data_IF_891594853311
#
_entry.id   IF_891594853311
#
_cell.length_a   1.000
_cell.length_b   1.000
_cell.length_c   1.000
_cell.angle_alpha   90.00
_cell.angle_beta   90.00
_cell.angle_gamma   90.00
#
_symmetry.space_group_name_H-M   'P 1'
#
loop_
_entity.id
_entity.type
_entity.pdbx_description
1 polymer ?
#
# COMPACT_ATOMS: atom_id res chain seq x y z
N UNK A 1 67.93 18.61 -29.83
CA UNK A 1 67.86 17.97 -29.27
C UNK A 1 66.78 19.16 -28.08
N UNK A 2 65.71 18.88 -28.51
CA UNK A 2 64.43 19.15 -27.35
C UNK A 2 63.32 18.16 -27.48
N UNK A 3 62.94 18.31 -26.21
CA UNK A 3 62.11 17.20 -25.30
C UNK A 3 60.76 18.21 -24.39
N UNK A 4 60.33 17.73 -25.46
CA UNK A 4 58.58 18.36 -25.01
C UNK A 4 58.60 17.17 -23.94
N UNK A 5 57.94 18.16 -22.57
CA UNK A 5 57.44 17.13 -21.79
C UNK A 5 56.25 17.90 -21.98
N UNK A 6 55.26 16.30 -21.89
CA UNK A 6 53.77 16.18 -21.89
C UNK A 6 52.86 16.29 -20.64
N UNK A 7 52.26 17.08 -20.01
CA UNK A 7 51.93 17.19 -18.72
C UNK A 7 50.60 16.58 -18.96
N UNK A 8 50.40 15.45 -18.20
CA UNK A 8 48.96 14.60 -18.24
C UNK A 8 48.22 15.14 -16.79
N UNK A 9 47.18 16.06 -16.78
CA UNK A 9 46.40 16.07 -16.18
C UNK A 9 45.14 14.92 -16.13
N UNK A 10 45.23 14.34 -14.75
CA UNK A 10 44.28 13.08 -14.54
C UNK A 10 42.81 14.02 -14.22
N UNK A 11 41.94 14.23 -14.43
CA UNK A 11 40.92 14.53 -14.15
C UNK A 11 40.06 13.71 -13.17
N UNK A 12 39.79 13.73 -11.88
CA UNK A 12 39.09 12.50 -11.05
C UNK A 12 38.06 13.49 -11.33
N UNK A 13 36.69 12.48 -11.58
CA UNK A 13 35.36 12.36 -11.48
C UNK A 13 34.94 11.92 -10.44
N UNK A 14 34.38 12.84 -9.88
CA UNK A 14 33.61 12.69 -8.29
C UNK A 14 32.60 12.25 -8.63
N UNK A 15 32.68 10.77 -9.03
CA UNK A 15 31.59 9.85 -8.91
C UNK A 15 30.68 10.15 -8.00
N UNK A 16 29.40 11.17 -8.26
CA UNK A 16 28.19 11.41 -7.79
C UNK A 16 27.49 10.02 -7.09
N UNK A 17 27.60 9.52 -5.76
CA UNK A 17 26.66 8.51 -5.56
C UNK A 17 25.29 8.80 -5.55
N UNK A 18 24.73 8.91 -6.22
CA UNK A 18 22.82 8.95 -6.51
C UNK A 18 22.80 7.87 -5.58
N UNK A 19 22.38 8.52 -4.32
CA UNK A 19 21.61 7.81 -3.44
C UNK A 19 20.25 7.20 -3.80
N UNK A 20 20.54 5.87 -4.11
CA UNK A 20 19.56 5.04 -4.73
C UNK A 20 18.45 5.21 -3.19
N UNK A 21 17.62 5.38 -3.65
CA UNK A 21 16.59 5.51 -2.79
C UNK A 21 16.45 4.27 -2.01
N UNK A 22 17.07 3.93 -0.42
CA UNK A 22 16.90 2.73 0.13
C UNK A 22 15.80 2.25 -0.20
N UNK A 23 15.28 0.93 -0.48
CA UNK A 23 14.19 0.13 -0.86
C UNK A 23 13.55 -0.38 0.71
N UNK A 24 12.39 0.42 1.09
CA UNK A 24 11.88 0.32 2.25
C UNK A 24 11.82 -1.13 2.92
N UNK A 25 12.51 -1.65 4.12
CA UNK A 25 12.54 -2.62 4.67
C UNK A 25 11.61 -2.74 6.14
N UNK A 26 11.06 -3.63 6.38
CA UNK A 26 10.80 -3.93 7.43
C UNK A 26 11.02 -2.47 8.86
N UNK A 27 12.80 -2.82 8.70
CA UNK A 27 12.50 -1.77 9.74
C UNK A 27 12.70 -0.43 9.45
N UNK A 28 12.99 0.11 8.41
CA UNK A 28 13.06 1.80 7.84
C UNK A 28 11.49 1.92 6.97
N UNK A 29 10.54 0.95 7.07
CA UNK A 29 9.14 1.32 6.99
C UNK A 29 8.32 1.85 8.56
N UNK A 30 9.02 1.41 9.27
CA UNK A 30 8.29 1.88 10.54
C UNK A 30 8.71 3.72 10.81
N UNK A 31 9.62 4.06 9.42
CA UNK A 31 9.45 5.90 9.31
C UNK A 31 8.43 6.21 8.26
N UNK A 32 7.95 5.41 7.87
CA UNK A 32 6.74 5.71 6.52
C UNK A 32 7.68 5.82 5.49
N UNK A 33 6.63 5.39 4.00
CA UNK A 33 7.43 5.61 2.77
C UNK A 33 6.04 5.83 2.09
N UNK A 34 6.90 6.45 0.47
CA UNK A 34 6.09 7.12 -0.16
C UNK A 34 5.60 6.01 -1.63
N UNK A 35 5.13 5.78 -2.20
CA UNK A 35 4.35 4.87 -2.90
C UNK A 35 4.10 6.26 -4.39
N UNK A 36 3.93 5.27 -5.35
CA UNK A 36 3.98 6.35 -6.54
C UNK A 36 3.69 5.39 -7.59
N UNK A 37 2.05 6.22 -8.50
CA UNK A 37 1.49 5.82 -9.64
C UNK A 37 0.92 7.18 -10.78
N UNK A 38 1.68 7.27 -11.87
CA UNK A 38 0.84 8.07 -12.76
C UNK A 38 0.59 9.49 -12.19
N UNK A 39 1.41 10.02 -11.42
CA UNK A 39 1.41 11.37 -10.40
C UNK A 39 0.83 10.88 -9.42
N UNK A 40 0.13 10.26 -9.01
CA UNK A 40 -0.72 10.08 -7.52
C UNK A 40 0.91 9.55 -6.91
N UNK A 41 0.64 10.02 -5.70
CA UNK A 41 1.16 9.74 -4.33
C UNK A 41 -0.06 8.97 -3.30
N UNK A 42 0.57 8.15 -2.97
CA UNK A 42 0.52 7.67 -1.16
C UNK A 42 1.38 7.56 -0.50
N UNK A 43 1.88 8.71 0.43
CA UNK A 43 2.70 8.82 1.70
C UNK A 43 2.18 7.96 2.84
N UNK A 44 2.33 6.67 2.77
CA UNK A 44 2.01 5.63 3.79
C UNK A 44 3.29 6.48 5.43
N UNK A 45 2.05 6.07 6.33
CA UNK A 45 2.80 6.31 7.82
C UNK A 45 2.52 5.78 8.93
N UNK A 46 3.27 4.98 9.52
CA UNK A 46 2.81 3.80 10.53
C UNK A 46 2.05 4.71 11.44
N UNK A 47 0.92 4.49 12.21
CA UNK A 47 0.42 5.07 13.85
C UNK A 47 0.55 4.02 14.73
N UNK A 48 0.15 4.68 15.94
CA UNK A 48 -0.10 3.26 17.08
C UNK A 48 -1.28 2.56 17.08
N UNK A 49 -0.69 1.36 17.62
CA UNK A 49 -2.06 0.11 18.03
C UNK A 49 -1.93 -0.16 16.63
N UNK A 50 -1.49 -0.65 15.91
CA UNK A 50 -1.47 -1.13 14.05
C UNK A 50 -1.61 -0.06 13.42
N UNK A 51 -2.29 0.71 13.43
CA UNK A 51 -2.76 1.40 12.19
C UNK A 51 -1.89 1.98 11.18
N UNK A 52 -2.52 2.42 10.14
CA UNK A 52 -1.86 3.06 9.15
C UNK A 52 -2.35 4.16 8.80
N UNK A 53 -1.96 5.60 8.66
CA UNK A 53 -2.31 6.69 8.17
C UNK A 53 -1.94 6.83 6.66
N UNK A 54 -2.61 7.22 5.46
CA UNK A 54 -2.24 7.09 4.20
C UNK A 54 -3.13 8.87 3.77
N UNK A 55 -1.58 9.35 3.23
CA UNK A 55 -2.24 10.65 2.15
C UNK A 55 -1.89 10.31 0.78
N UNK A 56 -3.02 10.21 0.14
CA UNK A 56 -2.88 10.43 -0.99
C UNK A 56 -3.37 11.79 -1.96
N UNK A 57 -1.88 12.13 -2.59
CA UNK A 57 -1.71 13.39 -3.59
C UNK A 57 -1.90 12.87 -4.36
N UNK A 58 -3.25 13.54 -5.63
CA UNK A 58 -4.06 13.39 -6.83
C UNK A 58 -3.13 14.45 -7.46
N UNK A 59 -2.89 14.48 -8.97
CA UNK A 59 -2.26 15.38 -10.05
C UNK A 59 -3.16 16.80 -9.86
N UNK A 60 -4.55 16.72 -9.48
CA UNK A 60 -5.38 17.60 -9.11
C UNK A 60 -5.44 18.35 -8.34
N UNK A 61 -4.47 18.56 -7.34
CA UNK A 61 -4.34 18.96 -5.67
C UNK A 61 -5.10 18.26 -4.58
N UNK A 62 -6.41 17.44 -4.93
CA UNK A 62 -6.96 17.77 -4.34
C UNK A 62 -5.74 16.06 -3.47
N UNK A 63 -6.29 15.92 -2.08
CA UNK A 63 -5.85 15.00 -1.00
C UNK A 63 -7.09 14.30 -0.42
N UNK A 64 -6.96 13.07 -0.07
CA UNK A 64 -7.84 11.96 0.48
C UNK A 64 -6.91 11.39 2.01
N UNK A 65 -7.45 11.14 2.54
CA UNK A 65 -6.87 10.63 4.38
C UNK A 65 -7.83 9.08 4.51
N UNK A 66 -6.77 8.21 4.41
CA UNK A 66 -7.02 7.11 4.81
C UNK A 66 -6.47 6.54 5.94
N UNK A 67 -7.32 6.25 7.16
CA UNK A 67 -6.71 5.26 8.05
C UNK A 67 -7.17 3.85 7.68
N UNK A 68 -5.98 3.19 7.74
CA UNK A 68 -6.18 1.45 7.65
C UNK A 68 -5.97 0.65 8.99
N UNK A 69 -6.40 -0.01 9.66
CA UNK A 69 -5.65 -0.93 10.31
C UNK A 69 -4.99 -2.29 9.37
N UNK A 70 -3.40 -2.08 9.93
CA UNK A 70 -2.28 -3.35 9.17
C UNK A 70 -2.10 -2.77 7.92
N UNK A 71 -2.71 -1.69 7.72
CA UNK A 71 -2.57 -1.49 6.66
C UNK A 71 -3.52 -2.14 5.14
N UNK A 72 -4.18 -2.75 5.90
CA UNK A 72 -5.01 -3.59 4.58
C UNK A 72 -6.89 -3.72 5.05
N UNK A 73 -7.09 -3.34 6.45
CA UNK A 73 -8.32 -3.41 6.34
C UNK A 73 -8.71 -1.34 6.36
N UNK A 74 -9.58 -0.72 5.56
CA UNK A 74 -9.78 0.86 5.60
C UNK A 74 -10.42 0.95 6.92
N UNK A 75 -10.57 2.04 7.81
CA UNK A 75 -10.78 1.93 8.73
C UNK A 75 -11.86 3.49 8.58
N UNK A 76 -11.18 4.42 7.74
CA UNK A 76 -11.81 5.96 7.45
C UNK A 76 -11.24 6.40 6.25
N UNK A 77 -11.96 6.76 5.27
CA UNK A 77 -11.74 7.48 4.36
C UNK A 77 -12.34 8.80 3.90
N UNK A 78 -11.68 9.98 4.11
CA UNK A 78 -11.65 11.42 3.94
C UNK A 78 -11.07 11.96 2.94
N UNK A 79 -11.97 12.59 2.14
CA UNK A 79 -11.64 13.94 0.97
C UNK A 79 -12.30 14.81 0.86
N UNK A 80 -12.49 15.87 0.17
CA UNK A 80 -12.86 16.69 0.17
C UNK A 80 -14.86 16.96 -0.16
N UNK A 81 -14.78 15.70 -0.69
CA UNK A 81 -16.45 15.76 -1.45
C UNK A 81 -17.18 13.87 -0.14
N UNK A 82 -16.36 13.00 0.10
CA UNK A 82 -16.57 12.23 0.38
C UNK A 82 -16.02 11.44 2.13
N UNK A 83 -16.96 11.17 2.59
CA UNK A 83 -16.66 11.16 4.43
C UNK A 83 -17.31 10.13 4.56
N UNK A 84 -16.51 8.29 4.91
CA UNK A 84 -16.74 7.28 4.74
C UNK A 84 -15.77 6.86 6.41
N UNK A 85 -16.53 5.71 6.78
CA UNK A 85 -16.34 4.82 8.40
C UNK A 85 -16.72 3.46 7.99
N UNK A 86 -15.80 2.46 8.13
CA UNK A 86 -16.05 1.10 7.98
C UNK A 86 -15.97 1.08 9.88
N UNK A 87 -17.13 0.77 10.16
CA UNK A 87 -17.25 0.11 11.73
C UNK A 87 -17.24 -1.38 11.96
N UNK A 88 -15.85 -2.34 12.27
CA UNK A 88 -16.09 -2.90 12.25
C UNK A 88 -17.10 -3.57 13.41
N UNK A 89 -17.83 -4.73 13.55
CA UNK A 89 -18.37 -5.54 14.37
C UNK A 89 -17.85 -6.48 14.95
N UNK A 90 -16.55 -7.15 13.63
CA UNK A 90 -16.14 -8.02 13.97
C UNK A 90 -14.63 -7.19 15.06
N UNK A 91 -14.01 -8.49 15.56
CA UNK A 91 -12.84 -8.00 16.35
C UNK A 91 -11.58 -8.56 15.01
N UNK A 92 -10.76 -7.06 15.21
CA UNK A 92 -9.97 -6.97 13.84
C UNK A 92 -8.40 -7.76 14.58
N UNK A 93 -8.38 -8.16 15.69
CA UNK A 93 -7.08 -8.94 16.00
C UNK A 93 -6.84 -10.26 15.74
N UNK A 94 -8.32 -10.75 16.17
CA UNK A 94 -8.63 -12.13 15.30
C UNK A 94 -8.16 -12.52 14.07
N UNK A 95 -7.96 -11.64 12.83
CA UNK A 95 -7.78 -11.51 11.54
C UNK A 95 -6.38 -11.63 11.28
N UNK A 96 -5.06 -10.85 12.18
CA UNK A 96 -3.71 -10.92 11.87
C UNK A 96 -3.10 -11.32 12.66
N UNK A 97 -1.66 -12.10 12.48
CA UNK A 97 -0.91 -11.85 10.86
C UNK A 97 -2.26 -12.44 9.64
N UNK A 98 -1.79 -11.91 8.60
CA UNK A 98 -2.43 -12.99 7.44
C UNK A 98 -1.34 -14.27 7.26
N UNK A 99 -1.93 -15.39 7.14
CA UNK A 99 -1.07 -16.14 6.91
C UNK A 99 -1.57 -17.59 5.83
N UNK A 100 -0.59 -18.05 5.18
CA UNK A 100 -1.27 -18.78 3.98
C UNK A 100 -1.83 -20.00 4.22
N UNK A 101 -2.46 -19.55 3.29
CA UNK A 101 -3.88 -20.41 3.47
C UNK A 101 -4.85 -20.14 4.22
N UNK A 102 -4.88 -19.45 5.25
CA UNK A 102 -5.70 -18.96 6.40
C UNK A 102 -7.06 -18.21 5.19
N UNK A 103 -7.97 -18.23 6.45
CA UNK A 103 -9.56 -18.07 5.60
C UNK A 103 -10.08 -17.16 6.93
N UNK A 104 -10.44 -16.01 6.72
CA UNK A 104 -11.15 -15.25 8.05
C UNK A 104 -12.11 -14.15 7.31
N UNK A 105 -12.82 -13.70 8.24
CA UNK A 105 -13.92 -12.48 7.74
C UNK A 105 -14.22 -11.19 8.54
N UNK A 106 -14.37 -10.71 7.87
CA UNK A 106 -14.96 -9.70 8.65
C UNK A 106 -15.78 -9.21 8.39
N UNK A 107 -17.01 -8.41 9.93
CA UNK A 107 -18.19 -7.90 9.75
C UNK A 107 -18.15 -6.39 10.22
N UNK A 108 -18.59 -5.91 9.22
CA UNK A 108 -18.40 -4.17 9.22
C UNK A 108 -19.51 -3.54 8.65
N UNK A 109 -20.41 -2.59 9.39
CA UNK A 109 -21.01 -1.72 8.75
C UNK A 109 -20.23 -0.37 8.08
N UNK A 110 -20.63 0.19 6.80
CA UNK A 110 -20.30 1.19 5.85
C UNK A 110 -20.89 2.71 6.94
N UNK A 111 -20.47 3.75 7.30
CA UNK A 111 -21.00 4.35 7.88
C UNK A 111 -20.45 5.81 6.79
N UNK A 112 -21.41 6.97 7.06
CA UNK A 112 -21.30 8.21 6.72
C UNK A 112 -21.98 9.17 7.40
N UNK A 113 -21.86 10.48 7.69
CA UNK A 113 -22.28 11.26 9.19
C UNK A 113 -23.58 11.33 9.78
N UNK A 114 -24.33 11.17 8.35
CA UNK A 114 -26.07 11.34 8.80
C UNK A 114 -26.44 9.93 8.70
N UNK A 115 -25.60 8.36 8.24
CA UNK A 115 -25.79 6.80 7.76
C UNK A 115 -25.36 6.27 8.35
N UNK A 116 -25.81 5.20 8.22
CA UNK A 116 -25.04 3.50 8.83
C UNK A 116 -25.53 2.52 7.91
N UNK A 117 -25.16 2.34 7.35
CA UNK A 117 -25.18 1.22 6.39
C UNK A 117 -25.90 -0.07 6.31
N UNK A 118 -26.11 -1.21 5.85
CA UNK A 118 -26.42 -2.83 6.40
C UNK A 118 -25.12 -3.33 6.17
N UNK A 119 -25.01 -4.35 6.94
CA UNK A 119 -24.22 -4.84 7.38
C UNK A 119 -23.31 -5.68 5.70
N UNK A 120 -21.89 -5.63 5.55
CA UNK A 120 -20.90 -6.31 5.02
C UNK A 120 -19.96 -7.29 5.53
N UNK A 121 -19.53 -8.30 4.64
CA UNK A 121 -19.11 -9.52 5.04
C UNK A 121 -17.60 -9.03 3.94
N UNK A 122 -16.98 -8.93 4.79
CA UNK A 122 -15.10 -9.29 3.81
C UNK A 122 -14.57 -10.43 4.38
N UNK A 123 -15.08 -11.65 3.31
CA UNK A 123 -14.01 -12.90 3.58
C UNK A 123 -12.46 -12.54 2.83
N UNK A 124 -11.93 -13.38 3.52
CA UNK A 124 -10.40 -13.03 3.00
C UNK A 124 -9.37 -14.56 3.20
N UNK A 125 -9.34 -14.47 1.84
CA UNK A 125 -8.63 -15.98 1.76
C UNK A 125 -7.11 -15.79 1.04
N UNK A 126 -6.07 -16.17 1.98
CA UNK A 126 -4.77 -16.37 1.64
C UNK A 126 -4.12 -17.04 0.62
N UNK A 127 -4.30 -17.31 -0.64
CA UNK A 127 -4.03 -18.06 -1.39
C UNK A 127 -2.88 -18.38 -1.80
N UNK A 128 -1.81 -17.86 -1.26
CA UNK A 128 -0.51 -17.58 -1.51
C UNK A 128 0.39 -16.85 -1.33
N UNK A 129 1.60 -16.85 -2.21
CA UNK A 129 2.48 -15.28 -2.08
C UNK A 129 3.49 -15.35 -3.28
N UNK A 130 4.08 -14.26 -4.03
CA UNK A 130 4.83 -14.01 -5.03
C UNK A 130 5.84 -12.78 -4.93
N UNK A 131 6.93 -12.86 -5.74
CA UNK A 131 7.29 -11.63 -5.63
C UNK A 131 7.09 -10.65 -6.44
N UNK A 132 7.18 -9.50 -5.58
CA UNK A 132 6.23 -7.91 -6.84
C UNK A 132 7.54 -6.81 -6.77
N UNK A 133 7.67 -6.39 -7.49
CA UNK A 133 8.72 -5.36 -8.10
C UNK A 133 7.69 -3.70 -7.92
N UNK A 134 8.49 -3.34 -7.04
CA UNK A 134 8.01 -1.40 -7.26
C UNK A 134 9.61 -1.30 -7.84
N UNK A 135 9.80 -0.27 -9.31
CA UNK A 135 10.60 0.32 -9.48
C UNK A 135 11.87 -0.71 -9.41
N UNK A 136 13.36 -0.70 -8.66
CA UNK A 136 14.28 -1.64 -8.85
C UNK A 136 14.37 -2.05 -7.30
N UNK A 137 13.04 -2.44 -6.57
CA UNK A 137 12.40 -3.50 -4.83
C UNK A 137 11.87 -3.95 -5.34
N UNK A 138 12.26 -5.44 -5.06
CA UNK A 138 11.34 -6.71 -4.73
C UNK A 138 10.71 -6.82 -3.11
N UNK A 139 10.02 -7.37 -3.15
CA UNK A 139 8.96 -7.17 -1.78
C UNK A 139 8.59 -9.37 -2.24
N UNK A 140 8.17 -9.69 -1.07
CA UNK A 140 7.43 -10.70 -0.96
C UNK A 140 6.07 -9.53 -0.65
N UNK A 141 5.06 -10.58 -0.63
CA UNK A 141 3.86 -10.12 -1.00
C UNK A 141 2.77 -11.38 -1.09
N UNK A 142 1.91 -11.55 -0.28
CA UNK A 142 0.55 -12.39 -0.15
C UNK A 142 -0.26 -11.96 -1.15
N UNK A 143 -1.13 -12.44 -1.55
CA UNK A 143 -2.22 -12.90 -2.69
C UNK A 143 -3.47 -13.27 -1.30
N UNK A 144 -4.19 -11.90 -1.29
CA UNK A 144 -5.03 -12.01 -0.36
C UNK A 144 -6.69 -12.07 -1.23
N UNK A 145 -7.59 -12.79 -1.51
CA UNK A 145 -8.64 -12.77 -2.42
C UNK A 145 -9.69 -12.34 -1.52
N UNK A 146 -10.04 -10.95 -1.77
CA UNK A 146 -11.25 -10.85 -0.74
C UNK A 146 -12.55 -10.96 -1.52
N UNK A 147 -13.48 -11.38 -0.85
CA UNK A 147 -14.80 -11.42 -1.24
C UNK A 147 -15.94 -10.60 -0.42
N UNK A 148 -16.97 -9.64 -0.81
CA UNK A 148 -17.55 -8.63 -0.27
C UNK A 148 -19.12 -9.48 -0.41
N UNK A 149 -19.41 -9.57 0.99
CA UNK A 149 -20.77 -10.27 1.14
C UNK A 149 -21.89 -9.27 1.12
N UNK A 150 -23.36 -9.19 0.70
CA UNK A 150 -23.86 -8.28 1.51
C UNK A 150 -24.90 -8.89 2.44
N UNK A 151 -25.77 -8.59 3.36
CA UNK A 151 -26.55 -9.05 4.28
C UNK A 151 -27.19 -10.37 3.81
N UNK A 152 -27.86 -10.68 2.80
CA UNK A 152 -28.45 -11.75 1.88
C UNK A 152 -27.00 -12.85 1.67
N UNK A 153 -25.69 -12.37 2.42
CA UNK A 153 -24.65 -13.41 1.95
C UNK A 153 -24.30 -13.40 0.16
N UNK A 154 -24.70 -12.82 -0.34
CA UNK A 154 -24.58 -12.64 -2.30
C UNK A 154 -23.44 -11.45 -2.27
N UNK A 155 -22.59 -12.67 -2.95
CA UNK A 155 -21.01 -11.68 -3.41
C UNK A 155 -21.21 -10.40 -4.35
N UNK A 156 -20.93 -9.20 -3.85
CA UNK A 156 -21.00 -7.88 -4.70
C UNK A 156 -20.11 -7.49 -5.51
N UNK A 157 -19.25 -8.39 -4.83
CA UNK A 157 -17.70 -7.51 -4.99
C UNK A 157 -16.89 -8.10 -4.71
N UNK A 158 -15.66 -9.15 -5.83
CA UNK A 158 -14.39 -9.69 -5.18
C UNK A 158 -13.08 -8.36 -6.07
N UNK A 159 -11.84 -8.67 -4.92
CA UNK A 159 -10.71 -7.85 -5.03
C UNK A 159 -9.97 -9.27 -4.55
N UNK A 160 -8.67 -8.66 -5.36
CA UNK A 160 -7.54 -9.69 -5.08
C UNK A 160 -5.95 -8.43 -4.36
N UNK A 161 -5.78 -8.85 -2.95
CA UNK A 161 -5.09 -7.45 -3.00
C UNK A 161 -3.48 -8.00 -2.32
N UNK A 162 -2.37 -7.51 -3.21
CA UNK A 162 -0.83 -7.93 -2.95
C UNK A 162 -0.53 -7.37 -1.58
N UNK A 163 -0.49 -8.00 -0.70
CA UNK A 163 -0.21 -7.18 0.54
C UNK A 163 1.32 -7.69 1.17
N UNK A 164 2.26 -6.82 1.42
CA UNK A 164 3.60 -7.00 1.56
C UNK A 164 3.24 -6.90 3.43
N UNK A 165 3.89 -7.64 4.10
CA UNK A 165 3.74 -8.10 5.19
C UNK A 165 4.81 -7.45 5.83
N UNK A 166 5.97 -7.36 5.29
CA UNK A 166 7.57 -6.46 5.42
C UNK A 166 6.98 -5.15 5.92
N UNK A 167 6.42 -3.97 4.35
CA UNK A 167 5.72 -3.19 4.90
C UNK A 167 4.61 -2.88 5.76
N UNK A 168 3.48 -3.62 5.77
CA UNK A 168 2.59 -3.74 6.50
C UNK A 168 1.49 -3.13 5.74
N UNK A 169 1.92 -3.06 4.04
CA UNK A 169 0.68 -2.30 3.28
C UNK A 169 0.66 -2.86 2.36
N UNK A 170 -0.87 -2.64 1.57
CA UNK A 170 -0.81 -3.38 -0.19
C UNK A 170 -0.72 -2.09 -0.92
N UNK A 171 0.22 -3.20 -1.86
CA UNK A 171 1.34 -2.67 -3.11
C UNK A 171 0.48 -2.76 -4.42
N UNK A 172 -0.44 -3.68 -4.42
CA UNK A 172 -1.14 -3.63 -5.80
C UNK A 172 -3.12 -4.28 -5.39
N UNK A 173 -3.79 -4.46 -6.39
CA UNK A 173 -4.98 -4.51 -6.48
C UNK A 173 -5.41 -5.67 -7.73
N UNK A 174 -5.57 -6.34 -8.02
CA UNK A 174 -5.84 -7.09 -8.92
C UNK A 174 -7.18 -7.64 -9.12
N UNK A 175 -8.25 -7.37 -10.74
CA UNK A 175 -9.35 -7.10 -10.54
C UNK A 175 -10.05 -8.49 -11.89
N UNK A 176 -10.29 -8.88 -11.22
CA UNK A 176 -11.13 -10.23 -12.54
C UNK A 176 -12.60 -8.87 -13.34
N UNK A 177 -12.43 -9.15 -14.61
CA UNK A 177 -12.94 -8.82 -15.21
C UNK A 177 -13.68 -10.03 -15.89
N UNK A 178 -15.05 -9.84 -16.62
CA UNK A 178 -15.98 -10.63 -17.25
C UNK A 178 -15.23 -12.26 -18.40
N UNK A 179 -14.23 -11.49 -18.88
CA UNK A 179 -14.02 -12.36 -19.92
C UNK A 179 -12.66 -12.52 -19.54
N UNK A 180 -12.74 -13.13 -18.07
CA UNK A 180 -11.34 -13.87 -17.81
C UNK A 180 -10.19 -13.04 -17.29
N UNK A 181 -10.43 -11.77 -18.19
CA UNK A 181 -8.86 -10.73 -17.93
C UNK A 181 -9.03 -10.24 -16.44
N UNK A 182 -7.73 -10.15 -16.23
CA UNK A 182 -7.01 -9.82 -15.19
C UNK A 182 -6.54 -8.39 -15.40
N UNK A 183 -6.87 -7.53 -14.63
CA UNK A 183 -6.23 -6.06 -14.79
C UNK A 183 -5.60 -5.88 -13.22
N UNK A 184 -4.51 -5.62 -13.29
CA UNK A 184 -3.59 -5.15 -11.99
C UNK A 184 -3.15 -3.60 -11.81
N UNK A 185 -3.79 -3.02 -10.47
CA UNK A 185 -4.03 -2.18 -10.77
C UNK A 185 -2.88 -2.06 -9.57
N UNK A 186 -1.75 -0.93 -9.90
CA UNK A 186 0.06 -1.12 -8.95
C UNK A 186 0.72 0.07 -9.02
N UNK A 187 0.77 0.28 -7.66
CA UNK A 187 2.26 1.64 -7.65
C UNK A 187 3.26 1.17 -8.39
N UNK A 188 4.11 1.85 -8.86
CA UNK A 188 5.34 1.99 -10.26
C UNK A 188 6.10 2.07 -9.66
N UNK A 189 6.55 2.89 -7.93
CA UNK A 189 7.97 3.07 -7.41
C UNK A 189 7.32 2.91 -6.21
N UNK A 190 8.96 2.99 -5.28
CA UNK A 190 8.56 3.48 -3.47
C UNK A 190 10.18 4.41 -3.26
N UNK A 191 9.88 4.99 -2.29
CA UNK A 191 10.88 5.44 -1.66
C UNK A 191 10.48 5.35 -0.13
N UNK A 192 11.47 5.51 0.90
CA UNK A 192 11.72 6.29 2.30
C UNK A 192 10.82 7.40 2.66
N UNK A 193 10.44 7.62 3.43
CA UNK A 193 10.33 9.17 3.92
C UNK A 193 11.61 9.30 5.16
N UNK A 194 12.53 8.65 4.94
CA UNK A 194 13.39 9.02 6.05
C UNK A 194 13.58 9.40 7.37
N UNK A 195 14.47 9.91 8.51
CA UNK A 195 13.74 10.23 9.62
C UNK A 195 13.67 11.63 9.55
N UNK A 196 13.48 12.85 8.38
CA UNK A 196 13.54 13.93 8.76
C UNK A 196 12.14 14.11 8.54
N UNK A 197 10.94 13.22 8.66
CA UNK A 197 9.56 13.98 8.26
C UNK A 197 9.18 14.16 9.54
N UNK A 198 8.75 15.64 9.70
CA UNK A 198 7.98 16.10 10.72
C UNK A 198 6.64 16.25 10.98
N UNK A 199 6.00 15.35 11.67
CA UNK A 199 4.47 15.85 12.23
C UNK A 199 3.66 16.95 11.73
#
# INVERSE_FOLDING_TARGET
MLRSALFLTITAMLASQAHANDCPTAQTAKLGFILEQQGTTAEVRPAPNHFVHVVNSYPSGKKQHVVYYRGFFPISRFDDTARSINIPVSDLRTVFPLELKARRAITYALAQPDKVGALVSLELTVTGQEQFQLGSCSYNVLIVRNRYLNAEGKVTSEVTDLYSPDLGFVLAKRYEEGSGRQTTVKYQTIRSLGKTSPL
#
